data_IF_983756650437
#
_entry.id   IF_983756650437
#
_cell.length_a   1.000
_cell.length_b   1.000
_cell.length_c   1.000
_cell.angle_alpha   90.00
_cell.angle_beta   90.00
_cell.angle_gamma   90.00
#
_symmetry.space_group_name_H-M   'P 1'
#
loop_
_entity.id
_entity.type
_entity.pdbx_description
1 polymer ?
#
# COMPACT_ATOMS: atom_id res chain seq x y z
N UNK A 1 -3.16 -9.58 8.71
CA UNK A 1 -4.41 -9.62 8.81
C UNK A 1 -5.10 -10.26 8.16
N UNK A 2 -6.55 -10.07 8.29
CA UNK A 2 -7.62 -10.97 7.76
C UNK A 2 -8.46 -10.27 6.38
N UNK A 3 -7.05 -10.00 5.52
CA UNK A 3 -7.21 -9.15 3.95
C UNK A 3 -6.35 -9.71 3.44
N UNK A 4 -6.67 -10.27 1.90
CA UNK A 4 -5.89 -11.11 1.41
C UNK A 4 -4.54 -10.60 0.89
N UNK A 5 -4.93 -9.14 0.13
CA UNK A 5 -3.87 -8.18 -0.32
C UNK A 5 -2.94 -7.92 0.95
N UNK A 6 -3.02 -7.64 1.66
CA UNK A 6 -2.54 -7.12 2.99
C UNK A 6 -1.56 -8.25 3.23
N UNK A 7 -1.39 -9.68 2.79
CA UNK A 7 -0.68 -11.04 3.10
C UNK A 7 -0.39 -11.19 1.98
N UNK A 8 0.50 -10.73 0.47
CA UNK A 8 0.99 -10.50 -0.48
C UNK A 8 2.01 -11.89 -0.59
N UNK A 9 1.98 -12.52 -1.65
CA UNK A 9 3.29 -13.52 -1.89
C UNK A 9 3.39 -12.92 -3.59
N UNK A 10 4.91 -12.58 -3.73
CA UNK A 10 5.14 -11.93 -4.58
C UNK A 10 5.79 -12.98 -5.70
N UNK A 11 5.24 -13.05 -7.22
CA UNK A 11 5.66 -14.19 -7.96
C UNK A 11 7.40 -13.49 -8.45
N UNK A 12 8.39 -14.05 -8.40
CA UNK A 12 9.53 -14.17 -9.39
C UNK A 12 10.13 -14.37 -9.99
N UNK A 13 9.16 -14.69 -11.17
CA UNK A 13 8.96 -15.16 -12.64
C UNK A 13 9.63 -16.73 -12.66
N UNK A 14 9.94 -17.60 -11.96
CA UNK A 14 9.95 -18.81 -11.93
C UNK A 14 8.98 -19.93 -12.69
N UNK A 15 8.60 -19.64 -13.61
CA UNK A 15 7.23 -20.06 -14.25
C UNK A 15 6.71 -21.40 -14.03
N UNK A 16 8.31 -22.12 -14.22
CA UNK A 16 8.06 -23.63 -13.61
C UNK A 16 7.84 -24.14 -12.57
N UNK A 17 8.19 -23.49 -11.66
CA UNK A 17 7.91 -24.11 -10.19
C UNK A 17 6.86 -23.14 -9.92
N UNK A 18 6.15 -22.38 -10.08
CA UNK A 18 4.50 -21.78 -9.71
C UNK A 18 3.95 -22.37 -9.24
N UNK A 19 3.06 -23.43 -10.10
CA UNK A 19 2.31 -24.45 -8.73
C UNK A 19 2.83 -24.90 -7.89
N UNK A 20 4.18 -25.50 -7.45
CA UNK A 20 4.41 -26.03 -6.59
C UNK A 20 4.54 -24.77 -5.21
N UNK A 21 5.10 -23.57 -5.66
CA UNK A 21 5.35 -22.46 -5.28
C UNK A 21 3.88 -21.96 -4.34
N UNK A 22 2.64 -22.31 -5.08
CA UNK A 22 1.41 -21.66 -4.87
C UNK A 22 1.24 -22.83 -3.44
N UNK A 23 0.97 -24.19 -3.98
CA UNK A 23 1.00 -25.24 -3.32
C UNK A 23 1.58 -24.81 -1.67
N UNK A 24 2.97 -24.39 -1.79
CA UNK A 24 3.51 -24.34 -0.42
C UNK A 24 2.91 -23.19 0.13
N UNK A 25 2.92 -22.27 -0.02
CA UNK A 25 2.02 -21.00 0.06
C UNK A 25 0.14 -21.60 0.85
N UNK A 26 -0.14 -22.07 -0.08
CA UNK A 26 -1.31 -22.40 0.40
C UNK A 26 -1.52 -23.49 2.11
N UNK A 27 -0.83 -24.11 1.26
CA UNK A 27 -0.16 -25.04 3.36
C UNK A 27 0.17 -23.95 4.30
N UNK A 28 0.96 -22.71 3.81
CA UNK A 28 1.69 -22.12 4.81
C UNK A 28 0.41 -21.23 5.20
N UNK A 29 -0.61 -20.55 4.58
CA UNK A 29 -1.31 -19.61 5.03
C UNK A 29 -2.69 -20.40 5.43
N UNK A 30 -2.79 -21.82 5.14
CA UNK A 30 -4.15 -22.06 5.47
C UNK A 30 -3.58 -22.62 7.35
N UNK A 31 -2.04 -23.20 7.43
CA UNK A 31 -1.63 -23.47 8.82
C UNK A 31 -1.87 -22.39 9.65
N UNK A 32 -2.10 -21.07 9.33
CA UNK A 32 -2.06 -19.85 10.14
C UNK A 32 -3.29 -19.34 9.95
N UNK A 33 -4.66 -20.00 9.67
CA UNK A 33 -5.81 -19.10 9.03
C UNK A 33 -5.93 -17.65 8.45
N UNK A 34 -5.49 -16.80 7.49
CA UNK A 34 -4.83 -16.37 6.74
C UNK A 34 -5.17 -16.51 6.06
N UNK A 35 -5.86 -15.56 5.48
CA UNK A 35 -6.15 -15.08 3.53
C UNK A 35 -4.65 -14.52 2.98
N UNK A 36 -4.61 -14.97 2.05
CA UNK A 36 -3.56 -14.27 1.16
C UNK A 36 -3.84 -14.16 -0.66
N UNK A 37 -2.88 -13.29 -0.93
CA UNK A 37 -3.12 -13.32 -2.65
C UNK A 37 -2.01 -13.34 -3.04
N UNK A 38 -1.99 -14.05 -4.37
CA UNK A 38 -0.54 -13.94 -5.41
C UNK A 38 -0.32 -12.39 -5.86
N UNK A 39 0.60 -11.65 -5.98
CA UNK A 39 0.87 -10.55 -6.92
C UNK A 39 1.86 -10.47 -7.83
N UNK A 40 1.46 -10.83 -9.04
CA UNK A 40 2.21 -11.06 -10.39
C UNK A 40 2.50 -9.55 -11.44
N UNK A 41 3.83 -9.10 -11.29
CA UNK A 41 3.83 -7.71 -12.15
C UNK A 41 3.69 -8.10 -13.32
N UNK A 42 2.57 -7.08 -14.15
CA UNK A 42 2.21 -7.74 -15.66
C UNK A 42 3.57 -8.34 -16.46
N UNK A 43 4.53 -7.37 -16.34
CA UNK A 43 5.46 -7.68 -17.11
C UNK A 43 6.53 -9.26 -17.11
N UNK A 44 6.04 -10.41 -16.27
CA UNK A 44 6.12 -11.57 -15.22
C UNK A 44 5.23 -11.91 -16.04
N UNK A 45 3.61 -11.54 -16.47
CA UNK A 45 2.67 -12.52 -16.90
C UNK A 45 2.57 -13.00 -17.94
N UNK A 46 2.60 -14.27 -18.76
CA UNK A 46 2.82 -14.80 -19.97
C UNK A 46 1.69 -16.05 -20.07
N UNK A 47 1.47 -16.69 -21.15
CA UNK A 47 0.55 -17.89 -21.18
C UNK A 47 0.48 -18.50 -20.51
N UNK A 48 1.71 -19.34 -19.94
CA UNK A 48 2.14 -20.35 -19.10
C UNK A 48 1.39 -19.61 -17.59
N UNK A 49 2.23 -18.81 -17.14
CA UNK A 49 1.55 -18.17 -16.40
C UNK A 49 0.33 -18.06 -15.55
N UNK A 50 -0.27 -17.67 -16.73
CA UNK A 50 -2.07 -17.98 -16.52
C UNK A 50 -2.42 -19.01 -16.80
N UNK A 51 -2.04 -20.13 -17.52
CA UNK A 51 -2.40 -21.32 -17.29
C UNK A 51 -2.28 -22.31 -15.83
N UNK A 52 -1.15 -21.64 -15.44
CA UNK A 52 -1.35 -22.49 -14.09
C UNK A 52 -1.53 -21.75 -13.19
N UNK A 53 -2.16 -20.52 -12.81
CA UNK A 53 -3.07 -19.78 -12.37
C UNK A 53 -4.50 -20.46 -12.14
N UNK A 54 -4.83 -20.16 -13.44
CA UNK A 54 -5.85 -20.68 -13.80
C UNK A 54 -6.39 -22.30 -13.36
N UNK A 55 -5.51 -22.95 -13.68
CA UNK A 55 -5.20 -24.71 -13.05
C UNK A 55 -5.51 -25.19 -11.71
N UNK A 56 -4.78 -23.76 -10.99
CA UNK A 56 -5.09 -23.89 -9.80
C UNK A 56 -6.04 -22.96 -8.71
N UNK A 57 -6.84 -22.48 -9.76
CA UNK A 57 -8.10 -22.20 -9.61
C UNK A 57 -8.01 -20.42 -9.13
N UNK A 58 -6.67 -19.92 -9.27
CA UNK A 58 -6.73 -18.31 -8.98
C UNK A 58 -7.69 -17.62 -9.79
N UNK A 59 -8.16 -16.90 -9.53
CA UNK A 59 -8.75 -15.17 -10.13
C UNK A 59 -8.33 -13.96 -10.21
N UNK A 60 -8.15 -13.34 -10.76
CA UNK A 60 -8.14 -11.71 -10.61
C UNK A 60 -8.83 -10.91 -10.01
N UNK A 61 -8.27 -10.33 -9.07
CA UNK A 61 -9.31 -9.76 -7.77
C UNK A 61 -9.08 -7.95 -8.32
N UNK A 62 -8.16 -7.67 -8.13
CA UNK A 62 -7.35 -6.56 -8.39
C UNK A 62 -6.29 -5.95 -8.86
N UNK A 63 -5.72 -5.05 -9.36
CA UNK A 63 -4.72 -4.36 -9.81
C UNK A 63 -4.34 -2.86 -9.25
N UNK A 64 -2.78 -3.41 -9.24
CA UNK A 64 -1.91 -1.59 -8.71
C UNK A 64 -0.86 -1.54 -9.97
N UNK A 65 -0.80 0.33 -9.47
CA UNK A 65 -0.06 0.32 -10.68
C UNK A 65 1.65 0.94 -9.87
N UNK A 66 2.49 0.22 -9.72
CA UNK A 66 3.31 0.62 -9.33
C UNK A 66 4.66 1.74 -9.84
N UNK A 67 4.54 2.72 -9.02
CA UNK A 67 5.22 3.82 -9.43
C UNK A 67 6.06 4.18 -8.66
N UNK A 68 7.06 5.34 -9.29
CA UNK A 68 8.43 5.80 -8.79
C UNK A 68 7.88 7.26 -8.96
N UNK A 69 9.42 7.79 -7.97
CA UNK A 69 9.47 9.44 -8.53
C UNK A 69 10.95 9.57 -8.07
N UNK A 70 12.03 10.32 -8.45
CA UNK A 70 13.27 10.63 -8.08
C UNK A 70 12.96 12.19 -7.15
N UNK A 71 13.45 11.81 -5.73
CA UNK A 71 13.68 12.76 -4.90
C UNK A 71 14.42 13.88 -5.09
N UNK A 72 15.37 13.90 -6.20
CA UNK A 72 16.50 14.88 -6.73
C UNK A 72 15.34 16.25 -8.03
N UNK A 73 14.19 15.33 -8.45
CA UNK A 73 13.31 15.71 -9.30
C UNK A 73 12.27 16.41 -8.89
N UNK A 74 11.96 16.31 -7.33
CA UNK A 74 10.87 16.88 -7.04
C UNK A 74 10.87 18.51 -7.02
N UNK A 75 9.90 18.77 -7.72
CA UNK A 75 9.88 20.82 -7.65
C UNK A 75 9.50 21.35 -6.29
N UNK A 76 9.48 22.56 -6.00
CA UNK A 76 9.47 23.43 -4.52
C UNK A 76 7.77 23.02 -4.92
N UNK A 77 6.93 22.15 -4.87
CA UNK A 77 5.49 22.88 -4.15
C UNK A 77 5.01 24.41 -3.78
N UNK A 78 4.04 24.46 -3.98
CA UNK A 78 3.73 25.83 -3.22
C UNK A 78 2.65 25.13 -2.23
N UNK A 79 3.40 25.27 -0.77
CA UNK A 79 2.60 24.31 0.28
C UNK A 79 1.14 25.67 0.75
N UNK A 80 0.23 26.08 -0.32
CA UNK A 80 -0.69 26.84 0.45
C UNK A 80 -1.95 25.96 0.81
N UNK A 81 -1.83 25.97 2.29
CA UNK A 81 -2.81 24.94 2.69
C UNK A 81 -3.16 25.37 4.65
N UNK A 82 -4.14 25.07 5.34
CA UNK A 82 -4.12 24.94 6.37
C UNK A 82 -4.29 23.71 7.16
N UNK A 83 -3.40 22.81 6.33
CA UNK A 83 -3.10 21.41 6.63
C UNK A 83 -2.23 21.32 7.61
N UNK A 84 -2.58 21.33 9.18
CA UNK A 84 -0.89 20.92 9.68
C UNK A 84 -0.30 19.92 9.74
N UNK A 85 0.56 19.11 9.28
CA UNK A 85 0.98 17.46 9.58
C UNK A 85 1.95 17.32 10.92
N UNK A 86 1.46 16.22 10.93
CA UNK A 86 2.18 15.55 12.23
C UNK A 86 2.67 14.46 12.46
N UNK A 87 3.73 14.15 12.68
CA UNK A 87 3.99 12.13 13.09
C UNK A 87 3.50 12.08 14.09
N UNK A 88 3.13 10.50 13.81
CA UNK A 88 2.03 10.07 14.48
C UNK A 88 2.41 8.72 15.20
N UNK A 89 3.68 8.36 15.26
CA UNK A 89 3.87 6.88 15.71
C UNK A 89 3.85 6.50 16.99
N UNK A 90 3.72 7.86 18.03
CA UNK A 90 2.70 7.88 19.16
C UNK A 90 1.72 8.17 19.70
N UNK A 91 1.05 8.11 18.40
CA UNK A 91 -0.47 8.42 18.16
C UNK A 91 -1.25 7.62 17.50
N UNK A 92 -0.66 6.26 17.54
CA UNK A 92 -1.52 5.00 16.40
C UNK A 92 -2.73 5.55 16.52
N UNK A 93 -3.27 4.84 17.72
CA UNK A 93 -4.68 5.33 17.67
C UNK A 93 -5.74 6.41 16.72
N UNK A 94 -4.88 7.74 16.65
CA UNK A 94 -5.44 8.92 15.36
C UNK A 94 -5.36 8.62 14.36
N UNK A 95 -3.94 8.11 13.80
CA UNK A 95 -3.30 8.25 12.64
C UNK A 95 -4.24 6.78 12.17
N UNK A 96 -4.81 5.84 12.64
CA UNK A 96 -5.94 5.02 11.85
C UNK A 96 -7.09 5.21 11.33
N UNK A 97 -7.56 5.87 11.97
CA UNK A 97 -8.97 6.65 11.62
C UNK A 97 -9.41 6.71 10.23
N UNK A 98 -8.50 7.79 9.40
CA UNK A 98 -8.82 8.21 8.19
C UNK A 98 -8.89 6.52 7.09
N UNK A 99 -7.96 5.70 7.46
CA UNK A 99 -7.96 4.17 6.72
C UNK A 99 -9.49 3.54 6.68
N UNK A 100 -10.33 3.87 7.44
CA UNK A 100 -11.32 3.15 8.11
C UNK A 100 -12.32 3.52 6.53
N UNK A 101 -13.29 4.66 6.51
CA UNK A 101 -14.13 4.45 5.85
C UNK A 101 -13.30 5.00 4.30
N UNK A 102 -12.15 4.98 4.47
CA UNK A 102 -11.31 5.29 3.22
C UNK A 102 -10.55 4.32 2.04
N UNK A 103 -10.30 3.29 2.90
CA UNK A 103 -10.52 1.43 2.62
C UNK A 103 -11.92 0.97 2.56
N UNK A 104 -12.99 1.67 2.80
CA UNK A 104 -14.34 0.50 3.32
C UNK A 104 -14.04 -0.57 4.18
N UNK A 105 -13.11 -0.64 5.32
CA UNK A 105 -12.29 -1.38 5.80
C UNK A 105 -13.81 -1.19 7.57
N UNK A 106 -13.45 -1.75 8.24
CA UNK A 106 -14.32 -1.93 10.01
C UNK A 106 -13.34 -1.42 10.56
N UNK A 107 -13.63 -1.33 12.12
CA UNK A 107 -13.09 -0.48 12.90
C UNK A 107 -11.85 -1.68 13.84
N UNK A 108 -12.42 -2.88 13.53
CA UNK A 108 -12.23 -4.27 13.85
C UNK A 108 -10.73 -4.62 12.97
N UNK A 109 -11.32 -4.54 11.84
CA UNK A 109 -9.61 -4.59 11.04
C UNK A 109 -8.73 -3.49 11.11
N UNK A 110 -9.01 -2.49 11.39
CA UNK A 110 -8.61 -1.15 11.43
C UNK A 110 -7.65 -1.58 12.64
N UNK A 111 -8.34 -2.15 14.10
CA UNK A 111 -7.40 -2.13 14.62
C UNK A 111 -6.63 -2.75 14.98
N UNK A 112 -6.46 -4.40 13.96
CA UNK A 112 -5.53 -5.38 13.85
C UNK A 112 -4.64 -4.87 12.94
N UNK A 113 -4.77 -3.99 12.24
CA UNK A 113 -3.64 -3.07 11.25
C UNK A 113 -3.29 -2.15 11.84
N UNK A 114 -3.66 -1.82 12.73
CA UNK A 114 -2.66 -0.52 13.79
C UNK A 114 -1.90 -1.63 14.81
N UNK A 115 -2.49 -2.60 15.27
CA UNK A 115 -1.36 -3.23 16.03
C UNK A 115 -0.34 -3.81 15.39
N UNK A 116 -0.03 -4.21 14.26
CA UNK A 116 1.10 -5.11 13.47
C UNK A 116 1.46 -3.38 13.15
N UNK A 117 1.37 -1.99 12.66
CA UNK A 117 1.80 -1.40 12.49
C UNK A 117 2.87 -0.72 14.13
N UNK A 118 2.27 -0.93 15.12
CA UNK A 118 2.62 -0.56 16.20
C UNK A 118 4.10 -1.25 16.69
N UNK A 119 3.91 -3.13 16.74
CA UNK A 119 4.67 -3.73 16.12
C UNK A 119 5.97 -3.61 15.42
N UNK A 120 5.73 -3.16 14.35
CA UNK A 120 6.68 -2.74 13.43
C UNK A 120 7.30 -1.48 13.62
N UNK A 121 7.04 -0.29 14.64
CA UNK A 121 7.62 0.82 15.11
C UNK A 121 8.83 0.03 16.23
N UNK A 122 8.24 -0.81 17.14
CA UNK A 122 8.90 -1.30 18.58
C UNK A 122 10.17 -2.42 17.74
N UNK A 123 10.06 -2.66 16.57
CA UNK A 123 11.30 -3.62 15.88
C UNK A 123 11.98 -2.83 14.46
N UNK A 124 11.90 -1.98 14.13
CA UNK A 124 12.36 -1.06 13.07
C UNK A 124 12.40 0.42 13.29
N UNK A 125 13.14 1.15 13.17
CA UNK A 125 13.04 3.04 12.90
C UNK A 125 12.78 2.81 12.05
N UNK A 126 12.57 2.36 10.94
CA UNK A 126 12.42 2.60 9.42
C UNK A 126 11.41 2.84 9.11
N UNK A 127 10.34 2.75 10.01
CA UNK A 127 8.85 2.87 9.60
C UNK A 127 8.09 4.37 10.13
N UNK A 128 7.43 5.12 9.48
CA UNK A 128 7.12 6.41 9.89
C UNK A 128 5.53 6.72 9.52
N UNK A 129 4.50 7.30 10.43
CA UNK A 129 3.36 7.71 10.30
C UNK A 129 3.34 9.57 10.14
N UNK A 130 2.29 9.28 9.07
CA UNK A 130 2.02 11.22 9.16
C UNK A 130 0.56 10.85 9.15
N UNK A 131 0.13 12.37 9.73
CA UNK A 131 -1.43 12.88 8.80
C UNK A 131 -1.01 14.21 9.23
N UNK A 132 -2.34 14.06 8.29
CA UNK A 132 -2.83 15.94 8.36
C UNK A 132 -4.26 16.34 9.13
N UNK A 133 -4.07 17.47 9.64
CA UNK A 133 -4.67 18.08 10.52
C UNK A 133 -5.30 19.21 10.36
N UNK A 134 -6.80 20.13 10.06
CA UNK A 134 -7.68 21.00 9.64
C UNK A 134 -8.04 21.28 11.02
N UNK A 135 -7.97 22.60 11.54
CA UNK A 135 -8.87 23.32 13.12
C UNK A 135 -8.84 21.45 14.12
N UNK A 136 -7.62 21.40 14.26
CA UNK A 136 -7.22 19.96 14.91
C UNK A 136 -7.83 18.76 14.99
N UNK A 137 -8.82 18.71 13.94
CA UNK A 137 -9.30 17.36 13.54
C UNK A 137 -7.94 16.69 11.94
N UNK A 138 -8.19 15.56 12.19
CA UNK A 138 -7.63 14.57 11.48
C UNK A 138 -8.43 13.88 9.79
N UNK A 139 -8.08 14.61 9.26
CA UNK A 139 -8.51 14.47 7.93
C UNK A 139 -7.79 14.05 7.01
N UNK A 140 -6.57 13.59 6.92
CA UNK A 140 -5.37 12.57 5.99
C UNK A 140 -5.01 11.62 7.17
N UNK A 141 -4.19 10.85 6.17
CA UNK A 141 -2.77 9.83 6.66
C UNK A 141 -2.80 9.00 5.47
N UNK A 142 -0.89 8.73 5.57
CA UNK A 142 -0.35 8.10 5.15
C UNK A 142 1.06 7.31 6.26
N UNK A 143 1.30 6.35 5.20
CA UNK A 143 2.84 5.75 6.01
C UNK A 143 4.05 5.91 4.99
N UNK A 144 5.26 6.11 6.00
CA UNK A 144 6.66 6.16 5.38
C UNK A 144 7.42 4.95 5.87
N UNK A 145 7.76 4.05 4.57
CA UNK A 145 8.99 3.25 4.95
C UNK A 145 10.05 3.70 4.57
N UNK A 146 11.40 3.67 5.28
CA UNK A 146 12.52 3.52 4.28
C UNK A 146 13.35 2.16 4.56
N UNK A 147 14.27 2.34 3.18
CA UNK A 147 15.36 0.92 3.22
C UNK A 147 16.54 2.09 2.28
N UNK A 148 17.57 1.87 2.75
CA UNK A 148 18.46 2.37 2.32
C UNK A 148 18.32 3.71 1.54
N UNK A 149 19.00 3.69 0.26
CA UNK A 149 18.43 5.25 -0.61
C UNK A 149 16.73 5.29 -1.04
N UNK A 150 16.15 4.68 -0.45
CA UNK A 150 14.76 4.47 -1.15
C UNK A 150 13.63 4.35 0.05
N UNK A 151 12.63 4.95 -0.24
CA UNK A 151 11.84 5.31 0.73
C UNK A 151 10.67 4.65 0.08
N UNK A 152 8.95 4.73 0.68
CA UNK A 152 7.46 3.70 0.29
C UNK A 152 6.93 4.50 0.91
N UNK A 153 6.26 4.89 0.46
CA UNK A 153 4.46 5.67 0.86
C UNK A 153 3.46 4.98 0.32
N UNK A 154 2.74 4.19 1.43
CA UNK A 154 1.46 3.38 1.68
C UNK A 154 0.22 3.89 2.37
N UNK A 155 -0.87 3.18 2.60
CA UNK A 155 -2.15 4.10 3.55
C UNK A 155 -2.47 5.24 3.09
N UNK A 156 -2.25 5.77 1.95
CA UNK A 156 -2.91 6.90 1.64
C UNK A 156 -4.12 7.45 2.01
N UNK A 157 -4.17 7.89 2.90
CA UNK A 157 -6.01 7.70 3.22
C UNK A 157 -6.41 9.51 3.15
N UNK A 158 -7.64 9.34 3.22
CA UNK A 158 -8.63 10.63 3.07
C UNK A 158 -10.27 10.27 4.03
N UNK A 159 -10.84 10.75 4.75
CA UNK A 159 -11.85 10.93 5.19
C UNK A 159 -12.72 11.13 3.81
N UNK A 160 -13.85 10.66 3.56
CA UNK A 160 -14.82 11.30 2.98
C UNK A 160 -15.05 12.19 2.89
N UNK A 161 -15.78 12.82 3.64
CA UNK A 161 -15.56 14.64 3.56
C UNK A 161 -14.88 15.61 3.84
N UNK A 162 -13.73 15.38 3.29
CA UNK A 162 -12.86 16.03 3.00
C UNK A 162 -12.02 16.14 2.27
N UNK A 163 -11.84 14.60 1.12
CA UNK A 163 -11.67 14.20 -0.57
C UNK A 163 -12.00 15.39 -1.32
N UNK A 164 -11.12 15.00 -2.42
CA UNK A 164 -11.05 16.87 -3.42
C UNK A 164 -10.90 17.76 -2.85
N UNK A 165 -10.54 18.17 -2.14
CA UNK A 165 -9.99 19.21 -1.04
C UNK A 165 -8.21 19.31 -1.17
N UNK A 166 -7.38 18.42 -1.73
CA UNK A 166 -5.94 18.31 -2.02
C UNK A 166 -5.38 18.07 -0.49
N UNK A 167 -5.48 17.72 0.01
CA UNK A 167 -5.39 17.52 1.64
C UNK A 167 -4.26 15.76 1.51
N UNK A 168 -4.38 15.17 0.57
CA UNK A 168 -3.80 13.53 0.54
C UNK A 168 -2.71 14.31 -0.34
N UNK A 169 -2.74 15.09 -1.26
CA UNK A 169 -1.52 15.75 -2.25
C UNK A 169 -0.75 16.76 -0.97
N UNK A 170 -1.18 17.39 -0.77
CA UNK A 170 -0.20 18.09 0.67
C UNK A 170 0.31 17.45 1.64
N UNK A 171 -0.01 16.55 2.02
CA UNK A 171 0.39 15.41 3.09
C UNK A 171 1.54 14.84 2.48
N UNK A 172 1.44 14.14 1.11
CA UNK A 172 2.47 13.22 0.06
C UNK A 172 3.08 14.41 -0.22
N UNK A 173 3.43 15.69 -0.28
CA UNK A 173 4.42 16.90 -0.72
C UNK A 173 5.19 17.31 0.39
N UNK A 174 4.36 17.19 1.43
CA UNK A 174 5.49 17.71 2.92
C UNK A 174 6.45 16.66 3.37
N UNK A 175 5.86 15.06 3.09
CA UNK A 175 6.38 14.02 3.83
C UNK A 175 7.66 14.08 2.46
N UNK A 176 7.40 14.10 0.91
CA UNK A 176 8.53 13.90 0.49
C UNK A 176 9.75 15.55 0.56
N UNK A 177 9.42 16.40 1.18
CA UNK A 177 10.06 17.46 1.28
C UNK A 177 10.95 16.84 2.60
N UNK A 178 10.44 16.66 3.25
CA UNK A 178 11.38 16.07 4.72
C UNK A 178 12.11 14.85 3.87
N UNK A 179 12.09 13.75 2.73
CA UNK A 179 13.25 13.34 2.65
C UNK A 179 13.86 14.47 1.96
N UNK A 180 14.03 15.11 1.01
CA UNK A 180 14.81 16.22 0.14
C UNK A 180 16.18 16.21 1.02
N UNK A 181 16.00 16.09 2.40
CA UNK A 181 17.10 16.27 3.68
C UNK A 181 17.61 15.63 4.00
N UNK A 182 17.56 14.35 3.67
CA UNK A 182 18.30 12.98 3.67
C UNK A 182 18.69 12.21 2.59
N UNK A 183 19.36 11.34 2.56
CA UNK A 183 20.31 10.66 1.48
C UNK A 183 19.44 9.88 0.55
N UNK A 184 17.87 9.50 1.06
CA UNK A 184 16.87 9.28 0.10
C UNK A 184 17.18 9.93 -1.31
N UNK A 185 17.12 8.64 -2.44
CA UNK A 185 17.04 9.32 -3.58
C UNK A 185 15.44 8.96 -4.26
N UNK A 186 15.04 7.76 -3.74
CA UNK A 186 14.15 7.39 -4.68
C UNK A 186 12.59 7.36 -3.46
N UNK A 187 11.49 7.88 -4.38
CA UNK A 187 10.20 7.38 -3.60
C UNK A 187 9.42 6.28 -4.68
N UNK A 188 8.77 5.34 -3.52
CA UNK A 188 8.06 4.44 -4.49
C UNK A 188 6.50 4.13 -3.61
N UNK A 189 6.08 4.26 -4.37
CA UNK A 189 4.02 3.59 -4.29
C UNK A 189 3.52 3.20 -5.17
N UNK A 190 2.38 2.42 -4.63
CA UNK A 190 1.35 1.62 -5.74
C UNK A 190 -0.04 2.37 -5.43
N UNK A 191 -0.33 2.83 -6.76
CA UNK A 191 -1.53 3.85 -6.98
C UNK A 191 -2.80 2.82 -7.08
N UNK A 192 -3.68 2.96 -6.66
CA UNK A 192 -5.18 2.64 -7.25
C UNK A 192 -5.46 3.27 -8.14
N UNK A 193 -6.60 2.57 -8.84
CA UNK A 193 -7.16 3.83 -10.31
C UNK A 193 -7.49 5.04 -9.80
N UNK A 194 -8.16 4.94 -8.60
CA UNK A 194 -8.52 6.64 -8.11
C UNK A 194 -7.26 7.53 -7.62
N UNK A 195 -6.32 6.60 -7.40
CA UNK A 195 -4.90 7.69 -6.63
C UNK A 195 -4.25 7.64 -7.59
N UNK A 196 -3.84 6.89 -8.92
CA UNK A 196 -3.10 7.09 -10.19
C UNK A 196 -3.12 8.63 -10.50
N UNK A 197 -3.92 9.63 -11.11
CA UNK A 197 -3.72 10.81 -11.42
C UNK A 197 -3.39 11.79 -10.32
N UNK A 198 -3.59 11.77 -9.07
CA UNK A 198 -3.07 12.01 -8.06
C UNK A 198 -1.37 12.41 -8.18
N UNK A 199 -1.21 10.91 -7.67
CA UNK A 199 0.63 10.87 -7.77
C UNK A 199 1.46 10.98 -9.02
N UNK A 200 0.86 10.82 -10.64
CA UNK A 200 1.17 11.43 -11.74
C UNK A 200 1.38 13.33 -11.37
N UNK A 201 0.26 13.47 -11.45
CA UNK A 201 0.52 15.32 -10.93
C UNK A 201 1.51 15.56 -9.96
N UNK A 202 1.66 14.82 -8.80
CA UNK A 202 2.86 15.04 -7.45
C UNK A 202 4.35 14.99 -8.78
N UNK A 203 4.48 14.24 -9.73
CA UNK A 203 5.50 13.50 -10.45
C UNK A 203 5.93 12.27 -10.52
N UNK A 204 5.19 11.45 -10.22
CA UNK A 204 5.21 10.10 -10.20
C UNK A 204 5.02 9.48 -11.45
N UNK A 205 6.41 8.32 -11.56
CA UNK A 205 6.19 7.66 -13.18
C UNK A 205 5.60 6.58 -12.78
N UNK A 206 4.83 6.07 -14.27
CA UNK A 206 4.37 4.53 -13.83
C UNK A 206 5.74 3.61 -14.07
N UNK A 207 6.01 2.39 -13.64
CA UNK A 207 6.96 1.65 -13.37
C UNK A 207 6.00 0.69 -14.30
N UNK A 208 5.00 -0.28 -13.36
CA UNK A 208 4.55 -1.38 -13.87
C UNK A 208 3.13 -1.67 -13.57
N UNK A 209 2.51 -2.90 -13.79
CA UNK A 209 1.30 -3.41 -12.69
C UNK A 209 1.35 -4.17 -11.98
N UNK A 210 0.99 -4.30 -10.92
CA UNK A 210 0.64 -5.45 -10.42
C UNK A 210 -0.46 -6.15 -10.15
N UNK A 211 -0.60 -7.19 -10.54
CA UNK A 211 -2.03 -8.42 -10.67
C UNK A 211 -2.16 -9.04 -9.76
N UNK A 212 -3.40 -9.02 -8.79
CA UNK A 212 -3.72 -9.54 -7.74
C UNK A 212 -4.75 -10.68 -8.02
N UNK A 213 -4.23 -12.14 -6.98
CA UNK A 213 -4.88 -12.95 -7.47
C UNK A 213 -4.84 -13.45 -6.30
N UNK A 214 -6.36 -14.20 -6.36
CA UNK A 214 -7.03 -15.38 -4.88
C UNK A 214 -7.54 -16.63 -5.36
N UNK A 215 -7.65 -17.83 -4.51
CA UNK A 215 -7.71 -18.81 -5.57
C UNK A 215 -9.31 -18.39 -4.53
N UNK A 216 -10.02 -19.08 -5.65
CA UNK A 216 -11.63 -18.75 -5.42
C UNK A 216 -12.46 -20.59 -4.53
N UNK A 217 -12.27 -20.23 -3.47
CA UNK A 217 -13.14 -21.86 -2.95
C UNK A 217 -14.72 -21.78 -3.32
N UNK A 218 -14.52 -22.74 -4.18
CA UNK A 218 -15.56 -23.49 -4.61
C UNK A 218 -16.37 -23.71 -3.47
N UNK A 219 -17.19 -23.33 -2.87
CA UNK A 219 -18.28 -23.43 -2.14
C UNK A 219 -19.10 -24.35 -2.76
N UNK A 220 -18.40 -25.74 -2.37
CA UNK A 220 -19.67 -26.94 -1.97
C UNK A 220 -20.97 -26.67 -2.02
N UNK A 221 -21.75 -25.90 -2.68
CA UNK A 221 -23.48 -26.40 -2.25
C UNK A 221 -23.60 -27.59 -1.45
N UNK A 222 -23.09 -28.09 -0.49
CA UNK A 222 -23.92 -29.05 0.60
C UNK A 222 -25.26 -28.51 0.57
#
# INVERSE_FOLDING_TARGET
VPISTLNPVFYSGKSHLLGTEIYQCKRFYESHSVPWALMVPDYLSDTKTDNVLAQSGFLSIDQGVAMYLSIRDLGMPRLESDLLIKRMDNEMQTWILPTVPAFESTEEIAQIYRVRHQEAIEKSSDIYHFSGFVQEQIVCSLTLTVMGDSARIDDVATFPKHQKKGYATQLILSVLQILKDTNISWCFLEASADGLNIYKKIGFHELFKNLYYEEQYQYEQN
#
